data_IF_600618810286
#
_entry.id   IF_600618810286
#
_cell.length_a   1.000
_cell.length_b   1.000
_cell.length_c   1.000
_cell.angle_alpha   90.00
_cell.angle_beta   90.00
_cell.angle_gamma   90.00
#
_symmetry.space_group_name_H-M   'P 1'
#
loop_
_entity.id
_entity.type
_entity.pdbx_description
1 polymer ?
#
# COMPACT_ATOMS: atom_id res chain seq x y z
N UNK A 1 -7.38 6.48 8.17
CA UNK A 1 -6.50 7.70 8.32
C UNK A 1 -7.25 8.41 9.68
N UNK A 2 -8.51 8.78 10.31
CA UNK A 2 -8.93 9.55 11.19
C UNK A 2 -7.86 8.42 12.39
N UNK A 3 -8.30 7.27 12.72
CA UNK A 3 -7.07 7.07 13.75
C UNK A 3 -5.78 6.85 13.79
N UNK A 4 -5.21 7.22 12.55
CA UNK A 4 -3.99 7.40 12.55
C UNK A 4 -3.63 9.13 13.61
N UNK A 5 -4.93 9.69 13.15
CA UNK A 5 -4.22 11.65 13.72
C UNK A 5 -4.48 11.33 15.01
N UNK A 6 -5.49 10.40 15.56
CA UNK A 6 -5.70 11.06 16.96
C UNK A 6 -5.28 10.45 18.02
N UNK A 7 -4.02 9.68 17.85
CA UNK A 7 -2.42 9.66 18.59
C UNK A 7 -3.25 8.15 19.35
N UNK A 8 -3.79 7.61 19.47
CA UNK A 8 -3.98 6.20 20.14
C UNK A 8 -2.90 5.25 19.75
N UNK A 9 -2.20 5.21 18.85
CA UNK A 9 -1.22 4.76 18.43
C UNK A 9 0.64 5.10 19.41
N UNK A 10 0.31 6.50 19.81
CA UNK A 10 1.66 6.87 19.75
C UNK A 10 2.49 7.53 18.97
N UNK A 11 3.41 7.05 19.05
CA UNK A 11 4.86 7.15 17.75
C UNK A 11 5.12 5.81 17.12
N UNK A 12 4.30 6.11 15.97
CA UNK A 12 4.49 5.11 14.86
C UNK A 12 5.78 4.79 14.49
N UNK A 13 6.43 3.63 14.60
CA UNK A 13 7.60 3.27 14.47
C UNK A 13 8.02 1.94 13.06
N UNK A 14 6.91 1.12 13.24
CA UNK A 14 6.68 -0.02 12.13
C UNK A 14 5.45 -0.28 11.31
N UNK A 15 5.74 -0.50 9.64
CA UNK A 15 4.19 -0.86 8.91
C UNK A 15 4.73 -1.80 8.07
N UNK A 16 4.00 -2.66 8.27
CA UNK A 16 3.84 -4.22 7.40
C UNK A 16 2.32 -4.16 6.56
N UNK A 17 2.57 -4.02 5.41
CA UNK A 17 2.01 -4.23 4.45
C UNK A 17 2.03 -5.26 3.34
N UNK A 18 1.34 -6.11 2.79
CA UNK A 18 1.52 -7.12 1.97
C UNK A 18 0.50 -7.28 1.10
N UNK A 19 0.40 -7.19 -0.41
CA UNK A 19 -0.21 -7.62 -1.24
C UNK A 19 -0.03 -8.78 -2.35
N UNK A 20 -1.01 -10.35 -2.13
CA UNK A 20 -0.34 -11.26 -3.08
C UNK A 20 -2.30 -11.74 -3.49
N UNK A 21 -1.79 -12.51 -5.29
CA UNK A 21 -2.23 -13.09 -4.97
C UNK A 21 -1.91 -15.05 -6.53
N UNK A 22 -2.98 -15.40 -6.34
CA UNK A 22 -2.20 -16.92 -6.85
C UNK A 22 -2.20 -16.64 -8.61
N UNK A 23 -0.98 -16.10 -9.28
CA UNK A 23 -0.45 -16.27 -10.45
C UNK A 23 -0.94 -15.62 -11.44
N UNK A 24 -1.17 -14.99 -12.84
CA UNK A 24 -1.64 -14.92 -13.57
C UNK A 24 -1.61 -15.85 -15.15
N UNK A 25 -2.37 -15.98 -16.21
CA UNK A 25 -2.63 -16.75 -16.89
C UNK A 25 -1.78 -16.21 -17.96
N UNK A 26 -1.05 -17.31 -18.96
CA UNK A 26 0.16 -17.21 -20.12
C UNK A 26 -0.24 -16.37 -21.00
N UNK A 27 0.49 -15.52 -21.09
CA UNK A 27 0.18 -14.11 -21.81
C UNK A 27 -0.30 -12.59 -21.37
N UNK A 28 -1.08 -12.99 -20.18
CA UNK A 28 -1.49 -11.55 -19.74
C UNK A 28 -0.43 -10.61 -19.63
N UNK A 29 -0.60 -9.82 -19.41
CA UNK A 29 0.36 -8.07 -20.11
C UNK A 29 0.94 -8.32 -18.32
N UNK A 30 0.78 -8.82 -17.46
CA UNK A 30 1.30 -8.34 -16.39
C UNK A 30 2.62 -9.16 -16.32
N UNK A 31 2.73 -9.92 -17.32
CA UNK A 31 4.08 -10.94 -17.27
C UNK A 31 4.40 -10.15 -18.36
N UNK A 32 4.44 -9.27 -19.31
CA UNK A 32 5.28 -8.52 -20.12
C UNK A 32 5.83 -7.00 -19.72
N UNK A 33 7.06 -7.18 -20.10
CA UNK A 33 7.92 -5.90 -19.62
C UNK A 33 7.19 -4.41 -20.33
N UNK A 34 7.06 -5.07 -21.55
CA UNK A 34 7.10 -3.79 -22.60
C UNK A 34 5.29 -2.98 -22.23
N UNK A 35 4.39 -3.93 -21.42
CA UNK A 35 3.56 -3.29 -21.30
C UNK A 35 3.26 -2.50 -19.53
N UNK A 36 4.23 -2.67 -18.84
CA UNK A 36 4.19 -2.24 -17.44
C UNK A 36 4.07 -3.44 -16.31
N UNK A 37 4.19 -4.56 -17.08
CA UNK A 37 4.18 -5.88 -15.70
C UNK A 37 5.17 -5.99 -15.30
N UNK A 38 4.60 -6.74 -13.69
CA UNK A 38 5.51 -6.85 -12.64
C UNK A 38 4.78 -6.49 -11.58
N UNK A 39 5.29 -7.38 -10.11
CA UNK A 39 4.52 -6.86 -9.16
C UNK A 39 4.53 -5.57 -8.33
N UNK A 40 5.81 -5.23 -8.83
CA UNK A 40 5.73 -3.88 -8.32
C UNK A 40 4.75 -2.67 -9.03
N UNK A 41 4.59 -2.83 -10.21
CA UNK A 41 3.13 -2.15 -10.74
C UNK A 41 2.01 -1.99 -10.69
N UNK A 42 1.98 -3.36 -10.66
CA UNK A 42 0.37 -4.40 -10.29
C UNK A 42 -0.35 -3.60 -8.49
N UNK A 43 0.42 -4.48 -8.26
CA UNK A 43 -0.08 -4.66 -6.49
C UNK A 43 0.92 -3.31 -5.91
N UNK A 44 2.06 -2.99 -6.02
CA UNK A 44 3.04 -2.36 -5.66
C UNK A 44 2.99 -1.01 -5.06
N UNK A 45 1.86 -0.11 -6.19
CA UNK A 45 0.94 1.40 -5.43
C UNK A 45 0.08 1.06 -4.38
N UNK A 46 -0.33 -0.13 -4.46
CA UNK A 46 -1.58 -0.61 -3.20
C UNK A 46 -0.43 -0.69 -1.77
N UNK A 47 0.56 -1.18 -1.77
CA UNK A 47 0.90 -1.18 -0.59
C UNK A 47 2.21 -0.44 -0.15
N UNK A 48 2.68 0.52 -1.38
CA UNK A 48 3.69 1.44 -1.20
C UNK A 48 2.94 2.94 -0.90
N UNK A 49 1.99 3.39 -1.32
CA UNK A 49 0.76 4.51 -1.05
C UNK A 49 0.25 3.80 0.09
N UNK A 50 0.11 3.16 0.79
CA UNK A 50 -0.91 3.10 2.02
C UNK A 50 0.22 3.25 3.11
N UNK A 51 1.63 2.71 2.88
CA UNK A 51 2.59 2.69 4.23
C UNK A 51 3.14 4.67 3.72
N UNK A 52 3.36 5.11 2.80
CA UNK A 52 3.75 6.19 2.52
C UNK A 52 2.79 7.54 3.26
N UNK A 53 1.21 7.37 3.07
CA UNK A 53 0.02 7.89 3.39
C UNK A 53 -0.54 7.51 4.50
N UNK A 54 -0.01 6.42 5.36
CA UNK A 54 -0.01 6.21 7.19
C UNK A 54 0.63 7.36 7.50
N UNK A 55 2.29 6.97 7.28
CA UNK A 55 2.93 7.94 7.49
C UNK A 55 2.65 9.33 8.09
N UNK A 56 2.41 10.41 6.77
CA UNK A 56 2.16 11.58 6.42
C UNK A 56 1.08 11.87 6.90
N UNK A 57 -0.46 10.87 7.44
CA UNK A 57 -1.20 11.53 8.08
C UNK A 57 -1.19 11.21 9.41
N UNK A 58 -0.10 10.07 9.94
CA UNK A 58 0.41 10.28 11.60
C UNK A 58 1.18 11.53 11.51
N UNK A 59 2.14 11.80 10.84
CA UNK A 59 3.04 13.56 11.17
C UNK A 59 2.28 15.06 10.58
N UNK A 60 0.72 14.47 9.68
CA UNK A 60 -0.01 15.89 9.71
C UNK A 60 0.69 16.39 8.37
N UNK A 61 1.29 16.08 7.56
CA UNK A 61 2.08 15.98 6.78
C UNK A 61 1.57 15.73 5.05
N UNK A 62 1.63 16.31 3.82
CA UNK A 62 2.02 15.62 2.44
C UNK A 62 2.71 14.54 2.37
N UNK A 63 1.95 13.33 1.62
CA UNK A 63 2.99 12.31 0.87
C UNK A 63 4.47 13.09 0.33
N UNK A 64 4.41 14.17 -0.49
CA UNK A 64 5.23 14.46 -1.33
C UNK A 64 6.33 15.59 -0.25
N UNK A 65 6.23 15.35 1.09
CA UNK A 65 7.15 16.33 1.68
C UNK A 65 7.86 15.19 2.68
N UNK A 66 7.70 13.86 2.63
CA UNK A 66 8.35 12.69 3.82
C UNK A 66 10.08 12.40 2.66
N UNK A 67 10.44 12.40 3.50
CA UNK A 67 12.05 11.35 3.25
C UNK A 67 12.04 10.13 2.99
N UNK A 68 12.21 9.81 1.76
CA UNK A 68 11.68 8.07 1.45
C UNK A 68 13.40 7.30 0.83
N UNK A 69 13.57 6.88 1.71
CA UNK A 69 14.74 5.50 1.29
C UNK A 69 14.50 4.60 1.31
N UNK A 70 14.53 3.35 -0.35
CA UNK A 70 14.96 2.33 -0.08
C UNK A 70 16.19 1.57 0.72
N UNK A 71 16.00 1.08 1.81
CA UNK A 71 16.95 0.36 2.60
C UNK A 71 17.23 -1.06 2.18
N UNK A 72 16.47 -1.77 1.58
CA UNK A 72 16.91 -2.73 0.74
C UNK A 72 15.54 -3.75 -0.05
N UNK A 73 16.28 -4.30 -0.80
CA UNK A 73 15.00 -4.95 -1.71
C UNK A 73 15.68 -6.64 -2.30
N UNK A 74 14.62 -7.50 -2.10
CA UNK A 74 14.65 -8.76 -2.95
C UNK A 74 13.65 -8.73 -3.80
N UNK A 75 14.64 -9.06 -4.96
CA UNK A 75 13.03 -9.62 -6.04
C UNK A 75 13.19 -11.14 -6.73
N UNK A 76 12.33 -11.86 -6.93
CA UNK A 76 12.20 -13.03 -7.62
C UNK A 76 11.95 -12.45 -9.26
N UNK A 77 12.46 -12.52 -10.35
CA UNK A 77 11.67 -12.50 -11.66
C UNK A 77 11.09 -13.91 -12.34
N UNK A 78 10.42 -13.52 -13.40
CA UNK A 78 10.13 -14.49 -13.65
C UNK A 78 11.12 -15.34 -14.93
N UNK A 79 11.42 -16.59 -15.23
CA UNK A 79 12.38 -16.99 -16.29
C UNK A 79 12.14 -16.16 -17.36
N UNK A 80 11.30 -15.68 -18.24
CA UNK A 80 11.76 -14.70 -19.32
C UNK A 80 12.63 -14.06 -19.75
N UNK A 81 13.27 -14.00 -20.59
CA UNK A 81 14.45 -12.79 -21.40
C UNK A 81 14.22 -11.12 -21.26
N UNK A 82 14.37 -10.63 -19.91
CA UNK A 82 14.02 -9.24 -19.77
C UNK A 82 12.80 -9.32 -18.96
N UNK A 83 12.35 -10.42 -17.79
CA UNK A 83 11.36 -10.27 -17.18
C UNK A 83 11.25 -9.71 -16.46
N UNK A 84 9.51 -9.68 -15.87
CA UNK A 84 9.18 -8.74 -15.14
C UNK A 84 9.14 -9.33 -13.62
N UNK A 85 9.57 -8.28 -12.52
CA UNK A 85 9.70 -8.65 -10.90
C UNK A 85 8.04 -9.44 -10.95
N UNK A 86 7.77 -10.74 -10.43
CA UNK A 86 7.23 -11.66 -9.96
C UNK A 86 6.56 -11.26 -8.19
N UNK A 87 7.68 -11.66 -7.48
CA UNK A 87 7.31 -10.79 -5.97
C UNK A 87 8.72 -10.19 -5.63
N UNK A 88 8.27 -9.03 -4.95
CA UNK A 88 9.12 -7.96 -4.39
C UNK A 88 9.25 -7.89 -2.98
N UNK A 89 10.10 -7.98 -2.17
CA UNK A 89 10.02 -7.48 -0.81
C UNK A 89 10.76 -6.49 -0.74
N UNK A 90 11.19 -5.65 0.07
CA UNK A 90 11.51 -4.22 0.21
C UNK A 90 11.01 -3.70 1.83
N UNK A 91 12.10 -3.09 2.35
CA UNK A 91 12.01 -2.37 3.15
C UNK A 91 12.43 -0.81 2.71
N UNK A 92 11.35 0.02 3.23
CA UNK A 92 11.43 1.58 3.43
C UNK A 92 11.88 2.41 4.37
N UNK A 93 12.16 3.28 4.62
CA UNK A 93 12.41 4.23 5.86
C UNK A 93 12.04 5.39 5.40
N UNK A 94 10.55 5.66 6.07
CA UNK A 94 9.68 6.75 5.50
C UNK A 94 9.55 7.96 6.65
N UNK A 95 10.59 8.85 6.71
CA UNK A 95 10.62 9.52 7.69
C UNK A 95 11.03 9.14 9.63
N UNK A 96 11.77 8.22 9.17
CA UNK A 96 12.14 7.77 10.34
C UNK A 96 11.37 6.54 10.33
N UNK A 97 10.28 5.74 9.88
CA UNK A 97 9.93 5.19 10.07
C UNK A 97 10.18 3.72 9.15
N UNK A 98 9.99 2.58 9.75
CA UNK A 98 10.91 1.88 8.78
C UNK A 98 9.22 1.13 8.03
N UNK A 99 9.10 0.53 6.90
CA UNK A 99 7.85 -0.34 6.66
C UNK A 99 8.59 -1.35 5.41
N UNK A 100 7.99 -2.62 5.93
CA UNK A 100 8.56 -3.65 5.20
C UNK A 100 7.06 -4.35 4.35
N UNK A 101 7.69 -3.97 2.83
CA UNK A 101 6.31 -3.99 1.70
C UNK A 101 6.84 -5.88 1.46
N UNK A 102 5.50 -6.31 1.09
CA UNK A 102 5.15 -7.43 -0.07
C UNK A 102 4.48 -6.91 -1.34
N UNK A 103 4.83 -7.29 -2.37
CA UNK A 103 3.55 -7.16 -3.74
C UNK A 103 3.81 -8.61 -4.41
N UNK A 104 3.20 -9.28 -4.29
CA UNK A 104 3.53 -10.73 -5.44
C UNK A 104 2.32 -10.81 -6.47
N UNK A 105 2.89 -11.08 -7.42
CA UNK A 105 1.17 -11.62 -8.55
C UNK A 105 1.66 -13.53 -8.54
N UNK A 106 2.24 -13.76 -7.79
CA UNK A 106 1.93 -15.73 -8.08
C UNK A 106 3.14 -15.92 -6.45
N UNK A 107 2.27 -15.88 -5.37
CA UNK A 107 2.24 -16.32 -4.18
C UNK A 107 0.72 -16.96 -3.51
N UNK A 108 0.39 -17.39 -2.61
CA UNK A 108 -0.42 -17.28 -1.67
C UNK A 108 -0.98 -16.08 -1.58
N UNK A 109 -2.51 -15.75 -1.55
CA UNK A 109 -2.87 -14.72 -1.68
C UNK A 109 -3.38 -14.23 -0.11
N UNK A 110 -2.84 -12.87 -0.20
CA UNK A 110 -2.77 -12.11 1.17
C UNK A 110 -3.45 -10.56 0.86
N UNK A 111 -3.88 -10.00 1.99
CA UNK A 111 -3.76 -8.86 1.93
C UNK A 111 -3.74 -8.36 3.54
N UNK A 112 -2.66 -7.74 3.84
CA UNK A 112 -2.34 -7.61 5.14
C UNK A 112 -1.88 -6.10 5.18
N UNK A 113 -2.19 -5.51 6.39
CA UNK A 113 -1.72 -3.71 6.70
C UNK A 113 -1.85 -3.86 7.89
N UNK A 114 -0.69 -4.00 9.01
CA UNK A 114 -0.68 -3.54 10.32
C UNK A 114 0.38 -1.85 10.22
N UNK A 115 0.15 -0.98 11.32
CA UNK A 115 0.70 -0.05 11.72
C UNK A 115 0.78 -0.27 13.01
N UNK A 116 2.00 -0.27 13.58
CA UNK A 116 2.79 -0.33 15.02
C UNK A 116 3.33 1.44 15.59
N UNK A 117 2.97 1.21 16.57
CA UNK A 117 3.68 2.56 17.59
C UNK A 117 3.97 1.97 18.83
N UNK A 118 4.62 2.91 19.98
CA UNK A 118 4.88 2.81 21.35
C UNK A 118 3.83 2.33 22.08
N UNK A 119 2.39 2.79 21.47
CA UNK A 119 1.11 2.27 21.98
C UNK A 119 0.56 1.39 22.08
N UNK A 120 0.59 0.97 20.83
CA UNK A 120 -0.34 -0.30 19.99
C UNK A 120 -0.41 -0.42 18.88
N UNK A 121 -0.95 -1.28 17.56
CA UNK A 121 -1.05 -1.37 16.56
C UNK A 121 -2.35 -1.11 16.27
N UNK A 122 -2.35 -0.62 15.01
CA UNK A 122 -3.83 -0.64 14.02
C UNK A 122 -3.73 -2.29 12.99
N UNK A 123 -4.77 -2.77 13.14
CA UNK A 123 -4.69 -3.86 12.01
C UNK A 123 -6.27 -4.17 10.84
N UNK A 124 -5.92 -4.25 9.80
CA UNK A 124 -6.97 -4.23 9.11
C UNK A 124 -7.34 -6.08 9.16
N UNK A 125 -8.29 -6.13 9.82
CA UNK A 125 -8.64 -7.71 9.92
C UNK A 125 -10.03 -8.31 8.51
N UNK A 126 -9.49 -8.96 8.56
CA UNK A 126 -10.42 -9.87 7.15
C UNK A 126 -9.98 -10.26 5.83
N UNK A 127 -8.67 -9.87 5.84
CA UNK A 127 -7.82 -10.17 4.58
C UNK A 127 -8.17 -9.51 3.55
N UNK A 128 -9.22 -8.30 3.60
CA UNK A 128 -9.68 -7.40 2.48
C UNK A 128 -9.04 -6.08 2.72
N UNK A 129 -8.06 -5.90 3.03
CA UNK A 129 -7.34 -4.37 2.89
C UNK A 129 -6.65 -2.97 1.71
N UNK A 130 -6.97 -3.95 0.53
CA UNK A 130 -6.62 -3.29 -0.61
C UNK A 130 -8.12 -3.75 -1.36
N UNK A 131 -8.96 -4.69 -1.45
CA UNK A 131 -9.88 -4.76 -2.18
C UNK A 131 -11.18 -5.18 -1.12
N UNK A 132 -12.05 -3.89 -1.06
CA UNK A 132 -13.29 -4.28 -0.25
C UNK A 132 -14.72 -4.10 -1.14
N UNK A 133 -14.66 -5.09 -1.93
CA UNK A 133 -16.26 -5.22 -2.96
C UNK A 133 -16.96 -5.92 -2.84
N UNK A 134 -16.64 -7.00 -2.61
CA UNK A 134 -17.93 -8.19 -2.17
C UNK A 134 -17.35 -8.58 -0.59
N UNK A 135 -16.82 -8.14 0.31
CA UNK A 135 -16.55 -8.75 1.65
C UNK A 135 -15.97 -7.03 2.52
N UNK A 136 -16.87 -7.26 3.63
CA UNK A 136 -16.81 -5.79 4.30
C UNK A 136 -15.95 -6.41 4.93
N UNK A 137 -14.53 -4.93 5.54
CA UNK A 137 -13.50 -5.16 6.01
C UNK A 137 -13.48 -4.24 7.52
N UNK A 138 -12.24 -4.51 8.21
CA UNK A 138 -12.65 -4.30 9.74
C UNK A 138 -11.58 -3.38 10.21
N UNK A 139 -10.91 -2.39 10.82
CA UNK A 139 -9.99 -1.81 11.61
C UNK A 139 -9.96 -2.06 12.95
N UNK A 140 -8.85 -2.78 13.34
CA UNK A 140 -8.81 -3.30 14.55
C UNK A 140 -7.79 -2.45 15.19
N UNK A 141 -7.74 -2.32 16.55
CA UNK A 141 -6.97 -1.49 17.43
C UNK A 141 -6.61 -2.95 18.40
N UNK A 142 -5.18 -2.95 18.10
CA UNK A 142 -4.34 -4.22 19.18
C UNK A 142 -3.39 -3.36 20.32
N UNK A 143 -4.35 -3.41 21.75
CA UNK A 143 -3.18 -3.05 22.41
C UNK A 143 -3.41 -4.07 23.97
N UNK A 144 -2.22 -4.25 24.42
CA UNK A 144 -1.94 -5.06 25.76
C UNK A 144 -2.50 -6.47 25.60
N UNK A 145 -2.81 -6.78 24.68
CA UNK A 145 -3.43 -8.47 24.16
C UNK A 145 -4.85 -8.00 24.20
N UNK A 146 -5.69 -6.87 24.34
CA UNK A 146 -6.93 -6.51 24.26
C UNK A 146 -7.28 -6.55 22.33
N UNK A 147 -8.25 -6.36 22.05
CA UNK A 147 -8.83 -6.34 20.48
C UNK A 147 -10.08 -5.52 20.22
N UNK A 148 -10.20 -4.37 19.99
CA UNK A 148 -10.84 -3.35 19.64
C UNK A 148 -11.32 -3.27 18.28
N UNK A 149 -12.61 -3.49 17.83
CA UNK A 149 -13.11 -2.83 16.87
C UNK A 149 -13.51 -1.50 16.75
N UNK A 150 -12.62 -0.56 15.80
CA UNK A 150 -12.99 0.73 15.54
C UNK A 150 -13.79 1.08 14.82
N UNK A 151 -13.63 0.76 13.48
CA UNK A 151 -14.49 0.57 12.35
C UNK A 151 -15.06 -0.71 11.28
N UNK A 152 -16.10 -0.67 11.04
CA UNK A 152 -16.34 -1.75 10.40
C UNK A 152 -16.84 -1.01 9.05
N UNK A 153 -16.00 -1.66 7.77
CA UNK A 153 -16.90 -1.11 6.76
C UNK A 153 -17.11 -2.18 5.67
N UNK A 154 -18.70 -1.73 5.74
CA UNK A 154 -19.39 -2.54 4.39
C UNK A 154 -19.39 -2.71 3.12
N UNK A 155 -19.06 -3.64 2.50
CA UNK A 155 -18.35 -3.61 0.89
C UNK A 155 -19.49 -2.89 0.17
N UNK A 156 -18.40 -2.44 -0.67
CA UNK A 156 -18.57 -1.18 -1.56
C UNK A 156 -18.32 -1.57 -3.12
N UNK A 157 -19.02 -0.49 -3.97
CA UNK A 157 -18.04 -0.62 -5.30
C UNK A 157 -16.71 0.71 -5.21
N UNK A 158 -15.67 0.07 -5.20
CA UNK A 158 -14.64 1.08 -4.85
C UNK A 158 -14.25 2.37 -6.64
N UNK A 159 -14.65 1.28 -7.50
CA UNK A 159 -14.95 1.95 -8.93
C UNK A 159 -15.62 2.68 -9.21
N UNK A 160 -16.61 2.86 -8.76
CA UNK A 160 -17.78 3.98 -8.62
C UNK A 160 -17.68 4.75 -7.86
N UNK A 161 -16.64 4.65 -6.62
CA UNK A 161 -16.54 5.74 -5.69
C UNK A 161 -15.52 6.17 -6.84
N UNK A 162 -14.32 6.14 -6.71
CA UNK A 162 -13.56 6.71 -7.59
C UNK A 162 -13.92 7.42 -8.71
N UNK A 163 -14.53 7.00 -9.61
CA UNK A 163 -15.15 7.75 -10.95
C UNK A 163 -16.23 9.04 -10.23
N UNK A 164 -16.95 8.70 -9.05
CA UNK A 164 -17.39 9.58 -8.43
C UNK A 164 -16.69 10.67 -7.72
N UNK A 165 -15.51 10.54 -7.21
CA UNK A 165 -14.22 11.55 -6.65
C UNK A 165 -13.69 12.26 -7.71
N UNK A 166 -13.46 11.40 -9.08
CA UNK A 166 -13.18 12.72 -10.16
C UNK A 166 -13.81 13.07 -10.46
N UNK A 167 -15.43 13.05 -10.65
CA UNK A 167 -16.25 13.94 -11.10
C UNK A 167 -16.38 14.98 -10.09
N UNK A 168 -16.40 15.04 -8.62
CA UNK A 168 -16.14 15.75 -7.55
C UNK A 168 -15.28 16.92 -8.05
N UNK A 169 -13.80 16.50 -7.92
CA UNK A 169 -12.47 17.03 -7.94
C UNK A 169 -13.09 17.80 -9.31
N UNK A 170 -12.55 17.08 -10.73
CA UNK A 170 -13.23 18.47 -12.01
C UNK A 170 -14.26 19.18 -11.96
N UNK A 171 -14.86 19.30 -11.62
CA UNK A 171 -16.32 20.38 -10.86
C UNK A 171 -15.40 21.33 -9.98
N UNK A 172 -14.97 21.72 -9.60
CA UNK A 172 -14.37 21.71 -7.53
C UNK A 172 -15.43 21.56 -6.58
N UNK A 173 -15.92 20.52 -6.51
CA UNK A 173 -16.42 20.14 -5.60
C UNK A 173 -16.30 19.96 -4.07
N UNK A 174 -14.89 18.90 -4.39
CA UNK A 174 -14.18 18.55 -3.82
C UNK A 174 -12.69 18.89 -4.24
N UNK A 175 -11.62 18.51 -3.22
CA UNK A 175 -10.08 18.76 -3.37
C UNK A 175 -9.82 16.85 -4.24
N UNK A 176 -8.81 16.45 -4.86
CA UNK A 176 -8.44 15.05 -5.05
C UNK A 176 -7.97 14.54 -3.47
N UNK A 177 -8.07 13.29 -3.56
CA UNK A 177 -8.35 12.31 -2.63
C UNK A 177 -6.43 11.93 -2.76
N UNK A 178 -6.21 12.51 -4.12
CA UNK A 178 -4.45 11.85 -4.14
C UNK A 178 -4.23 13.28 -4.98
N UNK A 179 -3.37 14.27 -4.17
CA UNK A 179 -2.50 15.31 -4.98
C UNK A 179 -1.37 14.95 -5.69
N UNK A 180 -1.54 15.58 -7.10
CA UNK A 180 -0.34 14.52 -8.06
C UNK A 180 1.32 14.99 -8.02
N UNK A 181 1.47 15.66 -6.61
CA UNK A 181 2.65 15.51 -6.12
C UNK A 181 3.03 14.75 -5.21
N UNK A 182 2.10 14.33 -4.52
CA UNK A 182 1.72 12.60 -3.58
C UNK A 182 2.15 11.87 -5.00
N UNK A 183 1.39 11.31 -5.63
CA UNK A 183 0.87 10.60 -6.88
C UNK A 183 2.78 10.41 -7.99
N UNK A 184 3.26 11.35 -7.92
CA UNK A 184 4.72 11.47 -8.29
C UNK A 184 5.77 11.13 -7.08
N UNK A 185 5.43 11.15 -6.09
CA UNK A 185 6.32 11.30 -4.71
C UNK A 185 5.89 9.04 -4.92
N UNK A 186 4.78 8.53 -5.42
CA UNK A 186 4.67 6.84 -5.13
C UNK A 186 5.23 6.40 -5.93
N UNK A 187 5.71 7.59 -7.80
CA UNK A 187 5.82 6.58 -8.59
C UNK A 187 7.13 6.54 -8.57
N UNK A 188 8.25 7.81 -8.03
CA UNK A 188 9.26 7.92 -7.83
C UNK A 188 10.12 6.42 -6.90
N UNK A 189 9.23 6.07 -5.97
CA UNK A 189 9.75 5.11 -5.06
C UNK A 189 9.16 3.87 -6.04
N UNK A 190 8.61 3.66 -6.93
CA UNK A 190 8.11 2.46 -7.37
C UNK A 190 9.43 2.28 -8.84
N UNK A 191 9.42 3.22 -9.07
CA UNK A 191 10.71 3.45 -9.73
C UNK A 191 11.94 2.49 -9.37
N UNK A 192 12.51 2.86 -8.31
CA UNK A 192 13.65 2.92 -7.22
C UNK A 192 13.36 1.10 -6.85
N UNK A 193 11.91 0.55 -6.95
CA UNK A 193 11.65 -0.51 -6.56
C UNK A 193 11.92 -1.83 -7.95
N UNK A 194 11.93 -0.63 -9.07
CA UNK A 194 12.01 -1.63 -10.01
C UNK A 194 13.74 -1.59 -10.52
N UNK A 195 14.27 -0.31 -10.65
CA UNK A 195 15.57 -0.17 -10.66
C UNK A 195 16.59 -1.71 -10.71
N UNK A 196 17.26 -1.77 -11.72
CA UNK A 196 18.21 -3.04 -11.67
C UNK A 196 18.91 -2.81 -10.54
N UNK A 197 19.58 -4.29 -9.55
CA UNK A 197 20.56 -4.00 -8.80
C UNK A 197 22.01 -3.92 -9.26
N UNK A 198 22.62 -2.89 -8.73
CA UNK A 198 23.89 -2.40 -9.16
C UNK A 198 24.97 -3.73 -9.02
#
# INVERSE_FOLDING_TARGET
MEALRDGSLGVIDHIDAEFSFTGVPPGNYRLDPSRGGGAVLDVGPYVVDIALSSVAASAGQAVSQLGIEVESRMVVHNEAPGGVDITTRARLLISGVAADVLMSIDSAPAQRLQISGDRGALVWAGGEAFTNWHTASRLERHRDGAIETLDSFPDTDPYQLMVEQFGRTVRGDEPSVMPMSDSVALANVLEQLRAPQS
#
